data_IF_845068074599
#
_entry.id   IF_845068074599
#
_cell.length_a   1.000
_cell.length_b   1.000
_cell.length_c   1.000
_cell.angle_alpha   90.00
_cell.angle_beta   90.00
_cell.angle_gamma   90.00
#
_symmetry.space_group_name_H-M   'P 1'
#
loop_
_entity.id
_entity.type
_entity.pdbx_description
1 polymer ?
#
# COMPACT_ATOMS: atom_id res chain seq x y z
N UNK A 1 -1.63 -3.79 -15.11
CA UNK A 1 -1.17 -4.84 -14.05
C UNK A 1 -0.60 -6.56 -14.07
N UNK A 2 -2.02 -7.04 -13.96
CA UNK A 2 -1.90 -8.47 -13.76
C UNK A 2 -0.99 -9.19 -14.53
N UNK A 3 -1.05 -8.83 -16.11
CA UNK A 3 0.14 -9.28 -17.03
C UNK A 3 1.50 -8.73 -16.91
N UNK A 4 1.74 -7.75 -16.15
CA UNK A 4 3.37 -7.67 -15.58
C UNK A 4 3.48 -8.49 -14.63
N UNK A 5 2.58 -8.93 -13.72
CA UNK A 5 3.43 -9.36 -12.77
C UNK A 5 3.18 -11.18 -13.17
N UNK A 6 2.31 -11.40 -14.00
CA UNK A 6 2.55 -12.73 -14.60
C UNK A 6 3.51 -13.15 -15.58
N UNK A 7 3.93 -12.17 -15.95
CA UNK A 7 5.30 -12.17 -17.14
C UNK A 7 6.35 -12.36 -16.12
N UNK A 8 6.26 -11.90 -14.55
CA UNK A 8 7.16 -11.49 -14.45
C UNK A 8 8.21 -12.86 -13.59
N UNK A 9 8.91 -12.89 -13.57
CA UNK A 9 9.80 -14.25 -12.48
C UNK A 9 10.37 -13.59 -11.59
N UNK A 10 9.59 -13.63 -10.21
CA UNK A 10 9.52 -12.68 -8.93
C UNK A 10 8.46 -11.57 -9.25
N UNK A 11 9.05 -10.25 -8.75
CA UNK A 11 8.13 -8.90 -9.07
C UNK A 11 8.52 -8.59 -10.39
N UNK A 12 7.49 -7.39 -10.67
CA UNK A 12 8.52 -6.66 -11.67
C UNK A 12 9.44 -6.07 -11.62
N UNK A 13 10.62 -5.74 -12.67
CA UNK A 13 11.87 -4.82 -12.43
C UNK A 13 11.30 -3.68 -11.47
N UNK A 14 10.27 -2.92 -11.88
CA UNK A 14 10.21 -1.39 -11.50
C UNK A 14 9.97 -1.70 -9.89
N UNK A 15 9.05 -2.71 -9.61
CA UNK A 15 9.20 -3.22 -8.28
C UNK A 15 9.74 -3.47 -7.40
N UNK A 16 11.06 -4.57 -7.82
CA UNK A 16 12.13 -4.74 -7.25
C UNK A 16 13.12 -3.82 -7.06
N UNK A 17 14.03 -3.32 -7.94
CA UNK A 17 14.32 -1.68 -8.27
C UNK A 17 13.87 -0.84 -6.55
N UNK A 18 12.50 -0.73 -6.68
CA UNK A 18 12.23 0.29 -5.73
C UNK A 18 12.26 -0.63 -4.47
N UNK A 19 11.94 -1.56 -4.25
CA UNK A 19 12.16 -2.02 -2.93
C UNK A 19 13.84 -2.40 -2.35
N UNK A 20 14.34 -2.75 -3.89
CA UNK A 20 16.16 -2.82 -2.94
C UNK A 20 16.88 -2.05 -3.17
N UNK A 21 16.04 -0.57 -3.02
CA UNK A 21 16.85 1.02 -3.11
C UNK A 21 16.98 0.83 -1.09
N UNK A 22 16.45 0.12 -0.47
CA UNK A 22 16.50 0.41 0.85
C UNK A 22 17.04 -1.15 0.99
N UNK A 23 18.33 -0.98 1.46
CA UNK A 23 19.14 -2.21 1.77
C UNK A 23 18.90 -3.20 2.78
N UNK A 24 17.78 -2.79 3.61
CA UNK A 24 16.72 -3.95 4.49
C UNK A 24 16.19 -4.72 3.69
N UNK A 25 16.09 -4.87 2.31
CA UNK A 25 15.10 -5.43 1.64
C UNK A 25 16.18 -5.67 0.05
N UNK A 26 17.62 -5.74 0.25
CA UNK A 26 18.49 -5.72 -0.64
C UNK A 26 18.08 -6.83 -1.56
N UNK A 27 17.56 -7.79 -0.71
CA UNK A 27 17.41 -9.47 -0.95
C UNK A 27 16.19 -9.94 -1.46
N UNK A 28 15.58 -9.19 -1.20
CA UNK A 28 13.80 -9.50 -1.37
C UNK A 28 13.06 -9.78 -2.41
N UNK A 29 12.46 -11.21 -2.27
CA UNK A 29 11.66 -12.11 -3.20
C UNK A 29 10.26 -12.72 -2.86
N UNK A 30 9.78 -12.24 -3.67
CA UNK A 30 8.15 -13.23 -3.32
C UNK A 30 8.14 -14.75 -3.45
N UNK A 31 7.26 -14.77 -1.90
CA UNK A 31 6.89 -16.79 -1.83
C UNK A 31 5.81 -17.00 -2.33
N UNK A 32 5.03 -16.05 -2.39
CA UNK A 32 3.01 -15.96 -2.50
C UNK A 32 3.05 -14.83 -3.01
N UNK A 33 2.40 -14.75 -4.19
CA UNK A 33 1.42 -13.55 -4.62
C UNK A 33 -0.05 -13.87 -5.00
N UNK A 34 -1.04 -13.44 -4.16
CA UNK A 34 -2.58 -13.60 -3.90
C UNK A 34 -3.25 -12.61 -4.88
N UNK A 35 -3.77 -12.48 -5.93
CA UNK A 35 -4.63 -11.58 -6.97
C UNK A 35 -6.00 -11.25 -5.65
N UNK A 36 -6.21 -10.27 -5.69
CA UNK A 36 -7.50 -9.81 -4.86
C UNK A 36 -7.83 -10.22 -3.60
N UNK A 37 -6.52 -10.38 -2.97
CA UNK A 37 -6.62 -10.69 -1.46
C UNK A 37 -7.61 -9.78 -0.49
N UNK A 38 -8.16 -10.38 0.02
CA UNK A 38 -9.42 -9.82 0.88
C UNK A 38 -8.36 -9.68 2.37
N UNK A 39 -8.04 -8.84 3.34
CA UNK A 39 -8.17 -8.72 4.41
C UNK A 39 -8.43 -8.48 5.42
N UNK A 40 -9.58 -8.43 6.76
CA UNK A 40 -10.17 -8.34 7.21
C UNK A 40 -9.61 -7.02 7.92
N UNK A 41 -9.89 -5.63 8.72
CA UNK A 41 -9.63 -5.03 9.39
C UNK A 41 -10.50 -4.31 10.32
N UNK A 42 -9.89 -3.89 11.53
CA UNK A 42 -10.36 -3.74 12.31
C UNK A 42 -11.47 -2.57 12.30
N UNK A 43 -12.62 -2.33 13.62
CA UNK A 43 -13.56 -1.47 12.83
C UNK A 43 -14.56 -1.43 12.08
N UNK A 44 -14.53 -2.87 11.72
CA UNK A 44 -15.88 -2.76 10.82
C UNK A 44 -15.74 -4.16 10.11
N UNK A 45 -17.03 -4.44 9.16
CA UNK A 45 -16.90 -6.24 8.90
C UNK A 45 -16.26 -5.91 7.48
N UNK A 46 -16.24 -4.79 6.88
CA UNK A 46 -15.95 -4.90 5.05
C UNK A 46 -14.08 -4.65 5.26
N UNK A 47 -13.72 -5.92 4.52
CA UNK A 47 -12.32 -6.31 4.09
C UNK A 47 -12.27 -5.37 3.49
N UNK A 48 -10.51 -5.14 3.22
CA UNK A 48 -9.87 -4.44 2.02
C UNK A 48 -9.63 -5.61 1.07
N UNK A 49 -9.88 -5.13 0.09
CA UNK A 49 -9.80 -6.33 -1.25
C UNK A 49 -8.22 -5.42 -1.87
N UNK A 50 -7.14 -6.13 -1.71
CA UNK A 50 -6.03 -5.47 -2.47
C UNK A 50 -5.52 -6.39 -4.32
N UNK A 51 -5.34 -5.53 -4.93
CA UNK A 51 -5.29 -5.88 -6.45
C UNK A 51 -4.28 -7.53 -6.12
N UNK A 52 -3.34 -7.20 -5.94
CA UNK A 52 -2.47 -8.21 -5.28
C UNK A 52 -1.87 -8.20 -4.02
N UNK A 53 -1.63 -8.97 -3.13
CA UNK A 53 -1.46 -9.03 -1.61
C UNK A 53 0.30 -10.10 -1.88
N UNK A 54 1.37 -10.00 -1.30
CA UNK A 54 2.27 -10.76 -2.00
C UNK A 54 2.90 -11.31 -0.16
N UNK A 55 3.27 -12.61 -0.03
CA UNK A 55 4.03 -12.79 0.79
C UNK A 55 5.76 -13.00 0.35
N UNK A 56 6.54 -12.31 1.08
CA UNK A 56 7.64 -12.07 0.36
C UNK A 56 8.73 -12.38 1.71
N UNK A 57 10.09 -12.56 1.30
CA UNK A 57 11.22 -12.82 2.05
C UNK A 57 12.21 -11.99 1.79
N UNK A 58 12.95 -11.40 2.96
CA UNK A 58 14.48 -10.84 2.52
C UNK A 58 14.98 -11.69 3.82
N UNK A 59 16.26 -11.29 3.42
CA UNK A 59 17.85 -11.77 4.93
C UNK A 59 17.33 -11.50 6.21
N UNK A 60 16.44 -10.58 6.47
CA UNK A 60 15.82 -10.29 8.33
C UNK A 60 14.26 -10.65 8.34
N UNK A 61 14.02 -11.78 7.48
CA UNK A 61 12.85 -11.97 7.21
C UNK A 61 11.37 -11.99 6.41
N UNK A 62 10.44 -12.07 7.07
CA UNK A 62 9.15 -12.21 6.09
C UNK A 62 8.68 -10.68 5.86
N UNK A 63 7.94 -10.08 4.86
CA UNK A 63 7.74 -8.90 4.33
C UNK A 63 6.35 -9.40 3.81
N UNK A 64 5.06 -8.45 4.46
CA UNK A 64 3.97 -8.79 3.97
C UNK A 64 4.20 -7.14 3.19
N UNK A 65 3.28 -7.09 1.74
CA UNK A 65 3.59 -6.30 0.82
C UNK A 65 1.90 -6.30 0.30
N UNK A 66 1.06 -4.91 0.42
CA UNK A 66 0.06 -4.88 -0.69
C UNK A 66 0.24 -4.16 -1.39
N UNK A 67 -0.44 -4.54 -2.55
CA UNK A 67 0.11 -3.64 -4.16
C UNK A 67 -1.67 -3.39 -4.40
N UNK A 68 -1.40 -1.92 -5.09
CA UNK A 68 -2.60 -1.68 -5.57
C UNK A 68 -2.01 -0.94 -7.06
N UNK A 69 -2.55 -1.58 -8.02
CA UNK A 69 -2.66 -1.17 -9.38
C UNK A 69 -3.59 0.06 -9.94
N UNK A 70 -2.75 1.04 -10.35
CA UNK A 70 -3.31 2.48 -10.98
C UNK A 70 -2.72 2.54 -12.18
N UNK A 71 -3.88 2.79 -13.10
CA UNK A 71 -3.34 3.09 -14.50
C UNK A 71 -4.17 4.78 -14.37
N UNK A 72 -5.21 5.40 -15.15
CA UNK A 72 -6.11 7.04 -14.88
C UNK A 72 -7.07 6.88 -14.05
N UNK A 73 -7.61 5.99 -13.42
CA UNK A 73 -8.63 5.94 -12.38
C UNK A 73 -8.24 6.69 -11.18
N UNK A 74 -9.17 7.30 -10.33
CA UNK A 74 -8.70 7.80 -9.17
C UNK A 74 -9.27 6.33 -7.85
N UNK A 75 -8.01 6.86 -6.75
CA UNK A 75 -8.34 5.86 -5.86
C UNK A 75 -9.29 5.78 -5.11
N UNK A 76 -10.43 5.89 -6.37
CA UNK A 76 -11.63 6.29 -4.84
C UNK A 76 -12.28 7.16 -4.17
N UNK A 77 -13.29 7.72 -3.78
CA UNK A 77 -13.55 8.73 -2.66
C UNK A 77 -12.68 8.87 -1.57
N UNK A 78 -12.17 10.44 -1.81
CA UNK A 78 -11.65 10.79 -0.19
C UNK A 78 -12.36 10.39 0.98
N UNK A 79 -11.50 10.99 2.00
CA UNK A 79 -11.53 10.42 3.49
C UNK A 79 -13.31 11.57 3.74
N UNK A 80 -12.96 12.89 3.04
CA UNK A 80 -14.48 13.70 3.39
C UNK A 80 -15.67 13.25 2.81
N UNK A 81 -15.28 12.91 1.26
CA UNK A 81 -16.73 12.06 0.45
C UNK A 81 -16.59 11.32 0.93
N UNK A 82 -16.36 10.13 1.95
CA UNK A 82 -16.62 8.82 2.09
C UNK A 82 -17.16 9.05 3.52
N UNK A 83 -17.03 10.07 4.53
CA UNK A 83 -17.39 10.91 4.96
C UNK A 83 -18.59 11.29 5.50
N UNK A 84 -19.36 11.63 4.00
CA UNK A 84 -20.51 12.62 3.99
C UNK A 84 -21.71 11.28 4.40
N UNK A 85 -22.37 12.13 5.27
CA UNK A 85 -23.57 11.73 6.23
C UNK A 85 -22.78 10.20 7.08
N UNK A 86 -22.08 10.50 7.31
CA UNK A 86 -21.30 9.12 8.23
C UNK A 86 -22.39 8.82 9.07
N UNK A 87 -22.41 7.47 9.24
CA UNK A 87 -23.16 7.14 10.20
C UNK A 87 -21.78 6.59 11.92
N UNK A 88 -22.25 6.35 12.61
CA UNK A 88 -21.15 5.85 13.88
C UNK A 88 -20.00 5.01 13.29
N UNK A 89 -20.48 3.72 13.04
CA UNK A 89 -19.31 2.87 12.53
C UNK A 89 -19.24 3.48 11.31
N UNK A 90 -19.01 4.69 10.67
CA UNK A 90 -17.78 4.62 9.72
C UNK A 90 -16.54 5.99 10.24
N UNK A 91 -17.25 6.49 11.56
CA UNK A 91 -15.96 7.11 12.45
C UNK A 91 -15.76 6.65 13.03
N UNK A 92 -15.94 4.92 13.83
CA UNK A 92 -15.58 4.08 14.77
C UNK A 92 -14.44 3.62 13.19
N UNK A 93 -14.67 3.05 12.46
CA UNK A 93 -14.17 2.52 11.03
C UNK A 93 -12.56 3.46 11.04
N UNK A 94 -13.42 4.49 10.72
CA UNK A 94 -12.16 5.73 10.51
C UNK A 94 -10.82 5.79 11.96
N UNK A 95 -11.83 5.91 12.77
CA UNK A 95 -10.63 6.02 14.09
C UNK A 95 -9.69 4.86 13.95
N UNK A 96 -10.00 3.75 14.47
CA UNK A 96 -9.73 2.15 13.89
C UNK A 96 -8.90 1.93 12.75
N UNK A 97 -8.97 2.61 11.80
CA UNK A 97 -7.95 2.66 10.54
C UNK A 97 -6.83 3.56 11.33
N UNK A 98 -7.07 4.69 11.77
CA UNK A 98 -6.06 5.58 12.07
C UNK A 98 -4.91 5.05 12.88
N UNK A 99 -5.90 4.44 14.32
CA UNK A 99 -5.13 3.90 15.00
C UNK A 99 -4.36 2.18 14.63
N UNK A 100 -4.59 1.74 13.82
CA UNK A 100 -3.94 0.47 13.17
C UNK A 100 -2.66 0.90 12.33
N UNK A 101 -2.76 1.85 11.60
CA UNK A 101 -1.63 2.64 11.04
C UNK A 101 -1.07 3.62 11.53
N UNK A 102 -0.96 3.85 13.08
CA UNK A 102 -0.09 4.50 13.72
C UNK A 102 -0.11 5.73 13.34
N UNK A 103 -1.21 6.62 12.78
CA UNK A 103 -0.91 7.95 11.96
C UNK A 103 -0.74 8.78 13.31
N UNK A 104 -0.05 9.87 13.31
CA UNK A 104 0.16 10.89 14.64
C UNK A 104 -1.05 11.59 14.50
N UNK A 105 -2.15 11.92 13.41
CA UNK A 105 -3.13 12.88 13.12
C UNK A 105 -4.16 11.94 12.93
N UNK A 106 -5.38 12.83 12.59
CA UNK A 106 -6.74 12.21 11.75
C UNK A 106 -6.14 12.73 10.65
N UNK A 107 -6.84 11.86 9.40
CA UNK A 107 -6.28 11.71 8.11
C UNK A 107 -7.31 13.18 7.45
N UNK A 108 -6.59 13.79 6.91
CA UNK A 108 -7.49 15.13 6.48
C UNK A 108 -8.81 14.28 4.81
N UNK A 109 -9.37 15.36 5.38
CA UNK A 109 -10.43 15.24 4.49
C UNK A 109 -10.04 15.11 2.64
N UNK A 110 -9.02 15.30 2.23
CA UNK A 110 -8.75 15.32 1.19
C UNK A 110 -7.34 13.87 0.70
N UNK A 111 -7.53 12.93 2.04
CA UNK A 111 -6.51 11.79 1.65
C UNK A 111 -7.86 11.01 1.34
N UNK A 112 -7.34 10.10 0.59
CA UNK A 112 -7.98 9.06 -0.56
C UNK A 112 -8.40 7.70 0.66
N UNK A 113 -8.98 7.34 0.76
CA UNK A 113 -9.51 6.49 1.84
C UNK A 113 -8.96 5.03 1.50
N UNK A 114 -8.44 4.86 0.40
CA UNK A 114 -8.71 3.68 -0.21
C UNK A 114 -7.02 3.22 -0.15
N UNK A 115 -6.06 4.17 -0.02
CA UNK A 115 -4.62 4.46 0.22
C UNK A 115 -4.50 3.86 2.09
N UNK A 116 -5.30 3.99 2.93
CA UNK A 116 -5.58 3.87 4.46
C UNK A 116 -5.65 2.29 4.15
N UNK A 117 -6.90 2.07 3.59
CA UNK A 117 -6.98 0.65 3.84
C UNK A 117 -6.22 -0.37 3.14
N UNK A 118 -5.65 0.02 2.02
CA UNK A 118 -3.99 -0.77 1.58
C UNK A 118 -3.10 -1.01 2.55
N UNK A 119 -2.76 0.10 3.27
CA UNK A 119 -1.66 0.31 4.15
C UNK A 119 -1.87 -0.45 5.07
N UNK A 120 -3.12 -0.61 5.49
CA UNK A 120 -3.88 -1.15 7.13
C UNK A 120 -4.30 -2.46 6.87
N UNK A 121 -4.15 -3.19 5.60
CA UNK A 121 -4.03 -4.78 5.37
C UNK A 121 -2.67 -4.99 5.07
N UNK A 122 -1.82 -4.35 4.69
CA UNK A 122 -0.50 -4.87 4.79
C UNK A 122 0.36 -4.82 6.25
N UNK A 123 -0.31 -3.75 6.99
CA UNK A 123 0.53 -4.06 8.49
C UNK A 123 -0.95 -5.09 9.35
N UNK A 124 -1.91 -5.50 8.96
CA UNK A 124 -3.06 -6.54 9.38
C UNK A 124 -2.03 -7.74 8.78
N UNK A 125 -1.92 -8.10 8.17
CA UNK A 125 -1.42 -9.19 7.53
C UNK A 125 0.26 -9.64 8.06
N UNK A 126 1.03 -8.14 8.25
CA UNK A 126 2.13 -8.14 8.79
C UNK A 126 1.96 -8.58 10.16
N UNK A 127 1.21 -8.09 10.40
CA UNK A 127 1.08 -8.85 12.50
C UNK A 127 0.81 -10.25 12.28
N UNK A 128 -0.40 -10.88 11.36
CA UNK A 128 -1.02 -12.19 11.45
C UNK A 128 0.42 -13.28 10.94
N UNK A 129 1.16 -13.00 9.93
CA UNK A 129 2.52 -13.90 9.81
C UNK A 129 4.22 -13.40 10.52
N UNK A 130 3.57 -12.71 11.59
CA UNK A 130 4.73 -12.08 11.76
C UNK A 130 5.92 -11.87 11.35
N UNK A 131 5.81 -11.06 10.22
CA UNK A 131 6.44 -10.45 9.11
C UNK A 131 7.60 -9.02 9.93
N UNK A 132 8.44 -8.96 9.39
CA UNK A 132 9.60 -7.77 9.81
C UNK A 132 9.12 -6.08 9.27
N UNK A 133 8.28 -6.66 8.26
CA UNK A 133 7.95 -4.89 7.63
C UNK A 133 6.28 -5.07 7.25
N UNK A 134 5.84 -4.24 7.04
CA UNK A 134 4.41 -4.15 6.13
C UNK A 134 4.94 -3.22 5.01
N UNK A 135 4.63 -3.11 3.43
CA UNK A 135 4.59 -2.20 2.66
C UNK A 135 3.46 -2.36 1.82
N UNK A 136 3.08 -0.84 1.41
CA UNK A 136 1.86 -0.56 0.90
C UNK A 136 2.69 -0.44 -0.88
N UNK A 137 2.56 -0.71 -2.19
CA UNK A 137 2.99 -0.87 -3.28
C UNK A 137 1.79 0.04 -3.87
N UNK A 138 2.41 1.31 -4.56
CA UNK A 138 1.24 1.66 -5.65
C UNK A 138 2.36 1.35 -6.48
N UNK A 139 1.69 0.50 -7.61
CA UNK A 139 2.06 -0.06 -9.15
C UNK A 139 1.38 0.71 -10.33
N UNK A 140 2.03 2.06 -10.54
CA UNK A 140 0.76 2.71 -11.27
C UNK A 140 1.72 2.48 -13.16
N UNK A 141 0.57 1.95 -13.67
CA UNK A 141 0.84 2.22 -15.28
C UNK A 141 0.50 3.49 -15.97
N UNK A 142 0.63 4.51 -15.06
CA UNK A 142 0.08 5.72 -15.84
C UNK A 142 1.50 6.33 -16.10
N UNK A 143 2.23 6.58 -17.41
CA UNK A 143 3.22 7.36 -17.44
C UNK A 143 3.54 8.79 -16.96
N UNK A 144 2.63 9.29 -17.17
CA UNK A 144 2.22 10.45 -16.88
C UNK A 144 2.21 10.84 -15.07
N UNK A 145 2.09 9.77 -14.35
CA UNK A 145 2.24 9.44 -13.01
C UNK A 145 0.14 10.50 -12.61
N UNK A 146 -0.44 9.94 -13.65
CA UNK A 146 -1.69 9.85 -12.93
C UNK A 146 -2.08 9.96 -11.25
N UNK A 147 -2.35 10.87 -10.34
CA UNK A 147 -2.37 10.26 -9.06
C UNK A 147 -1.64 10.60 -8.23
N UNK A 148 -0.14 10.99 -8.56
CA UNK A 148 0.70 10.33 -7.29
C UNK A 148 0.82 12.08 -6.58
N UNK A 149 0.16 13.08 -6.91
CA UNK A 149 -0.09 13.96 -5.92
C UNK A 149 -1.10 13.50 -4.96
N UNK A 150 -1.79 12.54 -4.68
CA UNK A 150 -2.89 12.06 -3.88
C UNK A 150 -2.02 11.25 -2.90
N UNK A 151 -1.25 10.42 -3.85
CA UNK A 151 -0.29 9.36 -2.70
C UNK A 151 0.80 10.49 -2.15
N UNK A 152 1.28 11.18 -2.63
CA UNK A 152 2.08 12.04 -2.02
C UNK A 152 1.13 12.88 -0.66
N UNK A 153 0.24 13.29 -0.68
CA UNK A 153 -0.60 14.07 -0.20
C UNK A 153 -0.61 12.63 1.23
N UNK A 154 -1.11 11.51 0.71
CA UNK A 154 -1.12 10.53 1.59
C UNK A 154 0.08 10.40 2.48
N UNK A 155 1.26 10.26 2.04
CA UNK A 155 2.51 9.76 2.61
C UNK A 155 2.79 11.12 3.24
N UNK A 156 2.30 12.50 3.38
CA UNK A 156 2.84 13.39 4.44
C UNK A 156 1.76 13.37 5.45
N UNK A 157 0.73 12.86 5.41
CA UNK A 157 -0.10 12.76 6.59
C UNK A 157 0.48 11.67 7.75
N UNK A 158 1.66 11.46 7.12
CA UNK A 158 2.58 10.51 8.43
C UNK A 158 4.07 11.31 8.73
N UNK A 159 4.22 12.41 8.05
CA UNK A 159 5.27 13.52 7.91
C UNK A 159 6.03 13.02 6.95
N UNK A 160 5.88 12.10 5.95
CA UNK A 160 7.35 12.08 4.99
C UNK A 160 7.09 12.65 3.63
N UNK A 161 7.51 12.81 3.41
CA UNK A 161 8.27 12.92 1.92
C UNK A 161 8.35 11.70 1.26
N UNK A 162 7.71 12.11 -0.10
CA UNK A 162 8.07 10.59 -0.98
C UNK A 162 8.23 11.31 -2.18
N UNK A 163 9.09 10.51 -3.18
CA UNK A 163 9.52 10.58 -4.52
C UNK A 163 8.71 9.20 -5.41
N UNK A 164 8.67 9.23 -7.22
CA UNK A 164 8.40 8.00 -7.73
C UNK A 164 9.82 7.14 -7.72
N UNK A 165 9.32 5.98 -7.60
CA UNK A 165 10.66 4.78 -7.45
C UNK A 165 11.53 4.59 -5.95
N UNK A 166 11.14 5.34 -5.25
CA UNK A 166 11.85 5.55 -3.94
C UNK A 166 10.50 4.61 -3.11
N UNK A 167 11.11 3.55 -1.79
CA UNK A 167 10.63 3.19 -0.79
C UNK A 167 10.23 4.05 0.42
N UNK A 168 9.43 4.89 1.01
CA UNK A 168 9.67 5.79 2.11
C UNK A 168 8.90 4.71 3.40
N UNK A 169 9.37 5.16 4.94
CA UNK A 169 8.95 4.63 6.07
C UNK A 169 8.08 6.14 6.41
N UNK A 170 6.77 5.26 6.73
CA UNK A 170 5.76 6.13 7.12
C UNK A 170 5.62 5.98 8.69
N UNK A 171 5.97 5.09 9.16
CA UNK A 171 6.19 4.92 10.54
C UNK A 171 6.70 3.41 11.18
N UNK A 172 6.27 3.05 12.75
CA UNK A 172 6.17 1.99 13.00
C UNK A 172 5.30 1.73 13.98
N UNK A 173 4.72 0.17 13.95
CA UNK A 173 3.05 0.33 14.63
C UNK A 173 3.65 -1.35 15.34
N UNK A 174 3.23 -1.58 16.43
CA UNK A 174 3.33 -2.88 17.18
C UNK A 174 4.93 -3.46 16.73
N UNK A 175 5.86 -2.22 16.56
CA UNK A 175 7.43 -2.90 16.46
C UNK A 175 7.48 -3.01 14.69
N UNK A 176 6.63 -3.16 13.78
CA UNK A 176 6.63 -3.12 12.77
C UNK A 176 7.09 -2.14 11.70
N UNK A 177 7.66 -1.99 11.16
CA UNK A 177 8.41 -0.74 10.38
C UNK A 177 7.29 -0.81 9.01
N UNK A 178 6.59 0.57 9.18
CA UNK A 178 5.04 0.54 7.84
C UNK A 178 6.20 1.57 6.56
N UNK A 179 5.80 1.05 5.63
CA UNK A 179 6.53 1.31 4.64
C UNK A 179 5.69 1.98 3.19
N UNK A 180 5.79 2.90 2.14
CA UNK A 180 4.81 3.06 0.95
C UNK A 180 6.29 2.92 -0.37
N UNK A 181 5.66 2.73 -1.16
CA UNK A 181 6.69 3.08 -2.58
C UNK A 181 5.41 3.69 -3.58
N UNK A 182 5.86 4.21 -4.66
CA UNK A 182 5.06 4.05 -6.02
C UNK A 182 6.31 3.75 -7.00
N UNK A 183 5.64 2.44 -7.95
CA UNK A 183 6.52 1.71 -8.59
C UNK A 183 5.73 2.34 -10.41
N UNK A 184 6.51 2.91 -10.96
CA UNK A 184 6.06 3.43 -12.49
C UNK A 184 6.58 1.84 -13.37
N UNK A 185 4.91 1.60 -13.59
CA UNK A 185 5.02 0.20 -14.47
C UNK A 185 5.37 0.52 -15.43
N UNK A 186 6.09 -0.49 -16.37
CA UNK A 186 6.63 -0.55 -17.34
C UNK A 186 5.76 -0.31 -18.94
N UNK A 187 5.88 0.37 -19.59
CA UNK A 187 4.98 1.09 -20.66
C UNK A 187 4.75 -0.37 -21.87
N UNK A 188 5.36 -1.25 -22.15
CA UNK A 188 5.17 -2.42 -22.84
C UNK A 188 3.98 -3.18 -22.54
N UNK A 189 3.15 -2.83 -20.64
CA UNK A 189 1.96 -3.24 -20.01
C UNK A 189 0.95 -2.59 -20.14
N UNK A 190 1.15 -1.34 -21.17
CA UNK A 190 -0.16 -0.47 -21.23
C UNK A 190 -1.40 -0.19 -22.20
N UNK A 191 -0.93 -1.53 -23.44
CA UNK A 191 -1.81 -2.07 -24.35
C UNK A 191 -1.72 -3.17 -24.31
N UNK A 192 -1.67 -4.02 -23.58
CA UNK A 192 -1.95 -5.97 -23.66
C UNK A 192 -3.11 -6.00 -22.78
#
# INVERSE_FOLDING_TARGET
>A
MATSWQNASGFPSEVTETLQSDARFADISPLLIFPEWQVPLPGGQRPSQNDAWCLASCHSGLVSIAVEGNVDETFGPTVGEWLKNASAGKQERLASLQKELGMPNAPTPQTRYQLLHRTASAVSEAKRFHAMAAIMVVHSFSQEHAWFDDYRHFAKQFGAASSIGELVQLGVVSGIPVLTAWCTGHAKYLHM
#
